data_IF_820667300214
#
_entry.id   IF_820667300214
#
_cell.length_a   1.000
_cell.length_b   1.000
_cell.length_c   1.000
_cell.angle_alpha   90.00
_cell.angle_beta   90.00
_cell.angle_gamma   90.00
#
_symmetry.space_group_name_H-M   'P 1'
#
loop_
_entity.id
_entity.type
_entity.pdbx_description
1 polymer ?
#
# COMPACT_ATOMS: atom_id res chain seq x y z
N UNK A 1 52.62 -1.82 -12.97
CA UNK A 1 51.60 -1.03 -12.28
C UNK A 1 50.41 -1.51 -12.47
N UNK A 2 49.34 -1.54 -11.52
CA UNK A 2 48.22 -1.55 -11.33
C UNK A 2 47.45 -0.40 -11.50
N UNK A 3 46.28 -0.57 -12.86
CA UNK A 3 45.64 0.91 -12.66
C UNK A 3 44.63 0.70 -11.78
N UNK A 4 44.63 1.41 -10.58
CA UNK A 4 43.16 1.50 -10.16
C UNK A 4 41.86 1.71 -10.76
N UNK A 5 41.37 0.32 -10.63
CA UNK A 5 39.77 0.61 -11.75
C UNK A 5 38.81 1.07 -10.38
N UNK A 6 38.51 2.30 -10.60
CA UNK A 6 37.80 3.36 -10.10
C UNK A 6 36.03 2.93 -10.56
N UNK A 7 35.88 2.18 -9.39
CA UNK A 7 34.20 2.03 -10.16
C UNK A 7 33.70 3.51 -9.75
N UNK A 8 32.73 3.92 -11.13
CA UNK A 8 31.95 4.88 -10.31
C UNK A 8 31.15 4.70 -9.52
N UNK A 9 31.70 5.58 -8.50
CA UNK A 9 30.38 5.19 -6.95
C UNK A 9 29.39 6.06 -7.33
N UNK A 10 28.51 5.80 -8.60
CA UNK A 10 27.11 5.92 -8.33
C UNK A 10 26.56 5.71 -6.97
N UNK A 11 26.63 6.79 -5.83
CA UNK A 11 26.29 7.30 -5.03
C UNK A 11 24.64 6.89 -5.28
N UNK A 12 24.02 5.65 -4.82
CA UNK A 12 22.66 5.60 -5.03
C UNK A 12 22.46 6.67 -4.46
N UNK A 13 21.55 8.04 -4.77
CA UNK A 13 20.80 8.31 -3.82
C UNK A 13 19.95 7.65 -2.87
N UNK A 14 20.08 6.90 -1.78
CA UNK A 14 19.14 6.29 -1.38
C UNK A 14 18.03 6.78 -0.95
N UNK A 15 17.14 6.88 -1.86
CA UNK A 15 16.04 7.50 -1.42
C UNK A 15 15.65 7.25 -0.47
N UNK A 16 15.94 7.92 0.73
CA UNK A 16 15.50 8.29 2.09
C UNK A 16 14.01 8.30 2.33
N UNK A 17 13.18 7.38 1.31
CA UNK A 17 11.61 7.53 1.99
C UNK A 17 11.74 5.84 2.41
N UNK A 18 12.37 5.97 4.12
CA UNK A 18 11.66 4.85 4.74
C UNK A 18 10.27 4.03 4.38
N UNK A 19 10.38 3.32 3.70
CA UNK A 19 8.95 2.36 3.64
C UNK A 19 9.33 1.75 4.96
N UNK A 20 7.75 2.56 5.50
CA UNK A 20 7.48 2.10 7.15
C UNK A 20 7.29 0.68 6.50
N UNK A 21 8.19 -0.34 7.43
CA UNK A 21 7.82 -2.13 7.68
C UNK A 21 7.30 -2.45 9.18
N UNK A 22 5.96 -1.12 8.90
CA UNK A 22 5.38 -1.60 10.40
C UNK A 22 3.45 -2.16 9.99
N UNK A 23 3.53 -3.10 10.70
CA UNK A 23 2.53 -3.34 9.95
C UNK A 23 1.08 -2.49 10.21
N UNK A 24 -0.07 -2.43 8.76
CA UNK A 24 -0.44 -1.10 8.25
C UNK A 24 -2.13 -1.66 9.70
N UNK A 25 -2.21 -0.72 9.65
CA UNK A 25 -3.39 -0.13 10.61
C UNK A 25 -4.78 -0.53 9.60
N UNK A 26 -5.37 -0.53 10.50
CA UNK A 26 -7.25 -1.14 10.20
C UNK A 26 -7.84 0.39 9.26
N UNK A 27 -7.63 1.51 10.23
CA UNK A 27 -7.69 2.62 9.25
C UNK A 27 -6.92 3.15 8.18
N UNK A 28 -5.59 2.62 7.52
CA UNK A 28 -5.21 3.32 6.08
C UNK A 28 -5.60 2.08 5.88
N UNK A 29 -5.82 0.95 5.66
CA UNK A 29 -6.06 0.41 4.79
C UNK A 29 -7.49 0.57 4.55
N UNK A 30 -8.74 0.74 5.47
CA UNK A 30 -9.58 1.29 5.29
C UNK A 30 -9.98 2.44 4.48
N UNK A 31 -8.65 3.77 4.53
CA UNK A 31 -8.71 4.11 3.22
C UNK A 31 -8.32 4.18 2.29
N UNK A 32 -7.12 3.40 2.39
CA UNK A 32 -6.78 3.08 0.85
C UNK A 32 -7.78 2.28 -0.06
N UNK A 33 -8.68 1.40 0.57
CA UNK A 33 -9.75 0.59 -0.07
C UNK A 33 -10.92 1.10 -0.69
N UNK A 34 -11.35 2.99 -0.16
CA UNK A 34 -12.15 3.78 -0.33
C UNK A 34 -11.45 4.58 -1.34
N UNK A 35 -10.55 5.15 -1.37
CA UNK A 35 -9.37 5.84 -2.06
C UNK A 35 -9.77 4.99 -3.58
N UNK A 36 -9.64 3.39 -3.67
CA UNK A 36 -9.24 2.36 -4.89
C UNK A 36 -10.94 2.55 -5.76
N UNK A 37 -11.65 2.13 -4.87
CA UNK A 37 -13.35 2.21 -5.01
C UNK A 37 -13.59 3.51 -5.69
N UNK A 38 -13.13 4.77 -5.10
CA UNK A 38 -13.73 6.27 -5.65
C UNK A 38 -12.81 6.35 -6.66
N UNK A 39 -11.73 5.73 -6.97
CA UNK A 39 -11.00 5.71 -8.19
C UNK A 39 -11.51 4.87 -9.53
N UNK A 40 -12.04 4.05 -9.16
CA UNK A 40 -12.58 2.97 -10.06
C UNK A 40 -14.31 3.41 -10.57
N UNK A 41 -14.71 4.25 -9.25
CA UNK A 41 -16.42 4.95 -9.36
C UNK A 41 -16.44 5.99 -10.05
N UNK A 42 -15.35 6.60 -11.10
CA UNK A 42 -15.33 7.65 -12.22
C UNK A 42 -16.38 7.46 -13.15
N UNK A 43 -16.79 6.01 -13.22
CA UNK A 43 -17.87 5.81 -13.79
C UNK A 43 -19.72 6.27 -13.44
N UNK A 44 -20.66 6.17 -14.67
CA UNK A 44 -21.76 6.72 -14.78
C UNK A 44 -22.48 5.77 -13.84
N UNK A 45 -22.10 4.58 -13.03
CA UNK A 45 -22.82 3.85 -12.27
C UNK A 45 -23.33 3.83 -11.03
N UNK A 46 -24.54 4.40 -10.53
CA UNK A 46 -24.88 4.89 -9.39
C UNK A 46 -24.98 3.91 -8.13
N UNK A 47 -24.13 3.10 -7.94
CA UNK A 47 -23.69 2.27 -7.40
C UNK A 47 -24.36 2.91 -5.36
N UNK A 48 -25.24 2.49 -4.80
CA UNK A 48 -25.10 3.44 -3.31
C UNK A 48 -24.05 3.47 -2.84
N UNK A 49 -24.12 4.58 -1.78
CA UNK A 49 -22.73 4.24 -0.92
C UNK A 49 -23.07 3.39 0.17
N UNK A 50 -24.35 2.94 0.32
CA UNK A 50 -24.64 1.78 1.53
C UNK A 50 -23.82 0.29 0.85
N UNK A 51 -23.77 0.01 -0.18
CA UNK A 51 -23.55 -1.31 -0.86
C UNK A 51 -21.92 -0.96 -0.46
N UNK A 52 -21.39 0.19 -1.15
CA UNK A 52 -20.21 0.55 -1.07
C UNK A 52 -19.76 0.25 0.47
N UNK A 53 -20.38 0.66 1.15
CA UNK A 53 -19.75 0.87 2.82
C UNK A 53 -19.61 -0.70 3.55
N UNK A 54 -20.72 -1.98 3.06
CA UNK A 54 -20.22 -2.86 3.66
C UNK A 54 -19.09 -3.81 2.23
N UNK A 55 -18.63 -3.65 1.74
CA UNK A 55 -17.83 -3.89 0.64
C UNK A 55 -16.72 -3.58 1.40
N UNK A 56 -16.37 -2.37 1.18
CA UNK A 56 -15.14 -1.46 2.24
C UNK A 56 -14.75 -2.28 3.78
N UNK A 57 -15.81 -2.61 4.23
CA UNK A 57 -15.38 -3.18 5.61
C UNK A 57 -15.20 -4.43 5.94
N UNK A 58 -15.55 -5.37 4.47
CA UNK A 58 -15.45 -6.61 4.31
C UNK A 58 -13.77 -6.69 3.76
N UNK A 59 -13.80 -6.34 2.72
CA UNK A 59 -12.26 -5.77 2.15
C UNK A 59 -11.15 -5.64 2.98
N UNK A 60 -11.67 -4.17 4.06
CA UNK A 60 -11.29 -3.81 5.05
C UNK A 60 -10.32 -5.18 5.92
N UNK A 61 -11.18 -5.82 6.08
CA UNK A 61 -11.12 -7.26 7.38
C UNK A 61 -10.69 -8.44 6.81
N UNK A 62 -10.73 -8.33 5.44
CA UNK A 62 -9.86 -9.31 4.74
C UNK A 62 -8.67 -9.05 4.78
N UNK A 63 -8.11 -8.11 4.52
CA UNK A 63 -6.73 -7.38 4.34
C UNK A 63 -5.84 -7.21 5.40
N UNK A 64 -6.64 -6.60 6.79
CA UNK A 64 -5.85 -6.86 7.90
C UNK A 64 -5.93 -7.95 8.42
N UNK A 65 -6.76 -9.25 8.12
CA UNK A 65 -6.38 -10.45 8.43
C UNK A 65 -5.00 -11.12 7.41
N UNK A 66 -4.71 -10.66 6.23
CA UNK A 66 -3.64 -11.25 5.75
C UNK A 66 -2.41 -10.66 5.98
N UNK A 67 -2.41 -9.00 5.97
CA UNK A 67 -1.43 -8.27 6.58
C UNK A 67 -0.75 -8.63 8.14
N UNK A 68 -1.58 -9.35 8.73
CA UNK A 68 -1.08 -9.86 10.30
C UNK A 68 -0.90 -11.13 9.66
N UNK A 69 -1.21 -12.28 9.04
CA UNK A 69 -0.40 -13.10 8.90
C UNK A 69 0.98 -12.95 8.46
N UNK A 70 1.05 -11.76 7.58
CA UNK A 70 2.97 -12.03 7.34
C UNK A 70 3.49 -10.96 8.22
N UNK A 71 2.85 -10.04 9.26
CA UNK A 71 3.39 -9.72 10.40
C UNK A 71 3.69 -10.35 11.56
N UNK A 72 2.78 -11.40 11.69
CA UNK A 72 3.15 -12.55 12.64
C UNK A 72 4.42 -13.92 12.94
N UNK A 73 5.06 -13.47 11.45
CA UNK A 73 6.31 -14.46 11.35
C UNK A 73 7.70 -13.99 10.77
#
# INVERSE_FOLDING_TARGET
MPAAMDLPDIEAAHTDLPIDVNQPTTEEIRMAVRQIKSGEAAGPDNIPAEALKSDVEVTTSMLYLIFKKIWDE
#
